data_IF_658769243902
#
_entry.id   IF_658769243902
#
_cell.length_a   1.000
_cell.length_b   1.000
_cell.length_c   1.000
_cell.angle_alpha   90.00
_cell.angle_beta   90.00
_cell.angle_gamma   90.00
#
_symmetry.space_group_name_H-M   'P 1'
#
loop_
_entity.id
_entity.type
_entity.pdbx_description
1 polymer ?
#
# COMPACT_ATOMS: atom_id res chain seq x y z
N UNK A 1 -2.94 -24.69 24.68
CA UNK A 1 -2.09 -25.25 23.70
C UNK A 1 -0.72 -25.09 24.23
N UNK A 2 -0.37 -26.00 23.39
CA UNK A 2 1.09 -26.18 23.66
C UNK A 2 2.11 -24.43 23.31
N UNK A 3 2.28 -24.13 24.60
CA UNK A 3 3.06 -22.58 24.29
C UNK A 3 1.88 -21.02 25.10
N UNK A 4 1.03 -21.91 25.52
CA UNK A 4 -0.06 -20.69 26.19
C UNK A 4 0.98 -20.09 27.31
N UNK A 5 1.29 -20.60 28.58
CA UNK A 5 2.32 -21.00 29.62
C UNK A 5 4.06 -20.01 29.16
N UNK A 6 4.12 -19.83 28.51
CA UNK A 6 5.87 -20.08 28.45
C UNK A 6 6.21 -18.46 27.86
N UNK A 7 6.68 -17.85 28.55
CA UNK A 7 7.45 -16.88 28.75
C UNK A 7 8.39 -16.00 27.17
N UNK A 8 9.33 -17.87 27.26
CA UNK A 8 10.28 -17.36 25.98
C UNK A 8 9.94 -18.87 24.87
N UNK A 9 9.15 -18.39 24.05
CA UNK A 9 8.86 -19.43 22.70
C UNK A 9 10.21 -20.41 22.37
N UNK A 10 11.48 -19.29 22.45
CA UNK A 10 12.75 -20.09 21.94
C UNK A 10 13.01 -21.66 22.65
N UNK A 11 12.97 -21.32 23.82
CA UNK A 11 13.08 -22.61 25.17
C UNK A 11 12.22 -23.53 24.69
N UNK A 12 11.06 -23.27 24.01
CA UNK A 12 9.92 -24.07 23.99
C UNK A 12 10.28 -25.75 23.35
N UNK A 13 10.53 -26.37 23.62
CA UNK A 13 10.50 -28.19 22.87
C UNK A 13 9.32 -28.61 23.55
N UNK A 14 8.07 -28.82 22.48
CA UNK A 14 7.03 -29.18 22.34
C UNK A 14 7.46 -30.89 22.07
N UNK A 15 7.44 -31.64 22.77
CA UNK A 15 7.65 -32.94 22.99
C UNK A 15 6.01 -33.55 22.07
N UNK A 16 5.02 -33.56 21.84
CA UNK A 16 4.19 -33.81 21.13
C UNK A 16 4.05 -33.03 20.18
N UNK A 17 5.05 -33.96 18.82
CA UNK A 17 4.87 -33.75 17.62
C UNK A 17 3.38 -33.86 17.52
N UNK A 18 2.36 -32.90 17.00
CA UNK A 18 1.11 -32.72 16.27
C UNK A 18 1.30 -33.42 15.01
N UNK A 19 0.93 -34.65 14.68
CA UNK A 19 0.61 -35.25 13.21
C UNK A 19 0.01 -34.51 12.76
N UNK A 20 0.63 -34.75 11.41
CA UNK A 20 -0.38 -33.69 10.40
C UNK A 20 -1.95 -34.25 10.01
N UNK A 21 -2.68 -33.22 10.38
CA UNK A 21 -4.34 -33.53 10.32
C UNK A 21 -4.67 -34.04 8.62
N UNK A 22 -3.51 -33.88 7.94
CA UNK A 22 -3.70 -33.86 6.12
C UNK A 22 -3.02 -35.03 6.02
N UNK A 23 -1.58 -35.63 6.58
CA UNK A 23 -1.19 -36.87 5.87
C UNK A 23 -0.53 -37.85 7.48
N UNK A 24 -1.19 -36.98 8.59
CA UNK A 24 -0.38 -38.19 9.23
C UNK A 24 1.02 -38.26 10.06
N UNK A 25 1.61 -37.90 9.06
CA UNK A 25 2.87 -38.16 9.73
C UNK A 25 3.69 -36.76 10.50
N UNK A 26 4.84 -36.65 11.03
CA UNK A 26 5.50 -35.68 11.95
C UNK A 26 6.03 -34.68 11.78
N UNK A 27 4.98 -33.26 11.42
CA UNK A 27 5.56 -31.97 11.00
C UNK A 27 3.96 -31.33 11.28
N UNK A 28 4.23 -30.06 11.34
CA UNK A 28 2.74 -29.09 11.48
C UNK A 28 2.10 -29.20 10.58
N UNK A 29 0.85 -29.06 10.74
CA UNK A 29 -0.47 -29.44 9.43
C UNK A 29 -0.41 -28.75 8.31
N UNK A 30 0.14 -27.31 8.78
CA UNK A 30 0.46 -26.42 7.29
C UNK A 30 1.84 -26.13 6.45
N UNK A 31 2.86 -27.07 7.50
CA UNK A 31 4.13 -27.61 6.87
C UNK A 31 4.57 -27.52 5.70
N UNK A 32 5.23 -26.83 4.89
CA UNK A 32 5.53 -26.97 3.57
C UNK A 32 6.26 -28.36 3.30
N UNK A 33 7.00 -28.89 4.40
CA UNK A 33 7.22 -30.92 4.20
C UNK A 33 5.86 -31.37 4.30
N UNK A 34 4.67 -31.09 4.17
CA UNK A 34 3.09 -32.03 4.39
C UNK A 34 3.08 -31.89 2.61
N UNK A 35 3.31 -33.62 2.18
CA UNK A 35 3.07 -33.31 0.62
C UNK A 35 1.69 -32.64 0.14
N UNK A 36 0.84 -33.23 0.93
CA UNK A 36 -0.66 -33.03 0.74
C UNK A 36 -0.91 -31.48 0.73
N UNK A 37 -0.08 -30.31 1.96
CA UNK A 37 -0.28 -29.07 1.63
C UNK A 37 0.27 -28.32 0.47
N UNK A 38 1.78 -28.89 -0.12
CA UNK A 38 2.11 -28.14 -0.85
C UNK A 38 1.47 -28.77 -2.12
N UNK A 39 0.81 -30.02 -2.37
CA UNK A 39 -0.22 -30.02 -3.65
C UNK A 39 -1.08 -29.54 -3.82
N UNK A 40 -1.90 -28.69 -2.45
CA UNK A 40 -2.95 -27.99 -2.01
C UNK A 40 -2.83 -26.39 -2.78
N UNK A 41 -1.22 -26.41 -2.26
CA UNK A 41 -1.25 -24.70 -2.49
C UNK A 41 -0.58 -25.03 -3.96
N UNK A 42 -0.24 -25.48 -4.82
CA UNK A 42 0.05 -25.59 -6.38
C UNK A 42 -0.96 -25.75 -7.02
N UNK A 43 -2.00 -26.40 -7.14
CA UNK A 43 -3.24 -26.59 -7.07
C UNK A 43 -4.03 -24.66 -7.16
N UNK A 44 -4.36 -24.30 -5.83
CA UNK A 44 -5.07 -23.07 -5.75
C UNK A 44 -3.79 -22.27 -6.33
N UNK A 45 -2.55 -21.73 -6.36
CA UNK A 45 -2.02 -21.49 -7.24
C UNK A 45 -1.86 -21.27 -8.88
N UNK A 46 -2.32 -22.10 -9.52
CA UNK A 46 -2.26 -22.92 -10.61
C UNK A 46 -3.64 -22.33 -10.79
N UNK A 47 -5.07 -22.80 -10.51
CA UNK A 47 -5.97 -22.03 -10.53
C UNK A 47 -6.09 -20.60 -10.91
N UNK A 48 -5.36 -19.99 -9.78
CA UNK A 48 -5.31 -18.18 -9.63
C UNK A 48 -4.76 -18.01 -10.56
N UNK A 49 -3.53 -18.77 -11.44
CA UNK A 49 -3.04 -18.15 -12.65
C UNK A 49 -3.66 -18.44 -14.11
N UNK A 50 -3.88 -19.71 -13.74
CA UNK A 50 -4.89 -19.83 -14.93
C UNK A 50 -6.34 -19.28 -15.33
N UNK A 51 -6.82 -18.87 -14.01
CA UNK A 51 -8.01 -18.20 -14.45
C UNK A 51 -7.98 -16.37 -14.86
N UNK A 52 -6.91 -16.24 -15.26
CA UNK A 52 -6.50 -15.02 -16.00
C UNK A 52 -6.48 -15.09 -17.84
N UNK A 53 -7.14 -16.24 -18.16
CA UNK A 53 -6.75 -17.01 -19.59
C UNK A 53 -8.82 -17.15 -19.56
N UNK A 54 -9.80 -16.71 -20.17
CA UNK A 54 -10.83 -17.24 -20.21
C UNK A 54 -11.05 -18.37 -20.79
N UNK A 55 -12.14 -18.43 -21.30
CA UNK A 55 -13.00 -19.34 -20.35
C UNK A 55 -13.29 -20.93 -21.11
N UNK A 56 -13.71 -21.82 -20.11
CA UNK A 56 -15.00 -22.57 -19.97
C UNK A 56 -14.30 -24.55 -19.49
N UNK A 57 -15.08 -25.08 -18.48
CA UNK A 57 -15.01 -26.85 -18.31
C UNK A 57 -14.77 -27.33 -18.29
N UNK A 58 -14.17 -27.67 -17.30
CA UNK A 58 -13.64 -29.55 -16.95
C UNK A 58 -14.83 -29.96 -15.76
N UNK A 59 -15.48 -30.51 -15.87
CA UNK A 59 -16.71 -31.24 -15.23
C UNK A 59 -15.95 -31.33 -13.68
N UNK A 60 -16.78 -31.16 -12.86
CA UNK A 60 -16.46 -31.86 -11.53
C UNK A 60 -16.38 -33.42 -11.50
N UNK A 61 -15.41 -33.88 -10.78
CA UNK A 61 -14.79 -35.68 -11.09
C UNK A 61 -13.59 -35.66 -12.20
N UNK A 62 -12.61 -34.86 -11.86
CA UNK A 62 -11.02 -35.19 -12.54
C UNK A 62 -10.25 -36.42 -11.74
N UNK A 63 -10.67 -37.55 -12.30
CA UNK A 63 -9.91 -38.93 -12.15
C UNK A 63 -8.54 -38.56 -13.12
N UNK A 64 -7.42 -37.75 -11.96
CA UNK A 64 -6.73 -37.32 -13.49
C UNK A 64 -5.52 -38.72 -12.85
N UNK A 65 -5.71 -39.61 -13.89
CA UNK A 65 -4.48 -40.69 -14.45
C UNK A 65 -2.71 -40.16 -13.98
N UNK A 66 -2.43 -40.18 -13.36
CA UNK A 66 -0.87 -39.93 -13.27
C UNK A 66 0.08 -40.80 -12.80
N UNK A 67 0.50 -41.82 -13.66
CA UNK A 67 1.33 -43.22 -13.63
C UNK A 67 2.48 -43.38 -12.37
N UNK A 68 2.78 -42.73 -11.58
CA UNK A 68 3.55 -44.21 -10.64
C UNK A 68 2.82 -44.08 -9.31
N UNK A 69 2.41 -44.82 -8.69
CA UNK A 69 2.77 -45.26 -7.15
C UNK A 69 2.21 -44.78 -6.11
N UNK A 70 1.48 -43.29 -6.35
CA UNK A 70 0.22 -43.11 -4.78
C UNK A 70 -0.93 -42.83 -5.64
N UNK A 71 -2.00 -43.97 -4.89
CA UNK A 71 -3.03 -43.85 -4.91
C UNK A 71 -3.69 -42.95 -3.82
N UNK A 72 -3.59 -41.52 -3.95
CA UNK A 72 -4.05 -40.36 -2.87
C UNK A 72 -5.57 -40.35 -3.49
N UNK A 73 -6.11 -40.89 -2.50
CA UNK A 73 -7.83 -41.02 -2.44
C UNK A 73 -8.21 -39.60 -1.79
N UNK A 74 -7.43 -38.23 -2.65
CA UNK A 74 -8.39 -37.10 -1.79
C UNK A 74 -9.85 -37.02 -1.30
N UNK A 75 -9.98 -37.07 -0.10
CA UNK A 75 -11.27 -36.66 0.56
C UNK A 75 -11.06 -35.13 0.77
N UNK A 76 -11.78 -34.56 -0.15
CA UNK A 76 -12.61 -33.57 -0.28
C UNK A 76 -13.00 -32.72 1.04
N UNK A 77 -13.82 -33.78 1.59
CA UNK A 77 -14.84 -33.19 2.95
C UNK A 77 -13.60 -32.71 3.83
N UNK A 78 -12.32 -32.62 3.95
CA UNK A 78 -11.70 -32.18 5.35
C UNK A 78 -11.04 -30.77 4.81
N UNK A 79 -11.09 -30.20 3.93
CA UNK A 79 -10.61 -29.12 3.29
C UNK A 79 -11.91 -27.97 3.40
N UNK A 80 -11.80 -26.56 3.66
CA UNK A 80 -12.46 -26.16 3.53
C UNK A 80 -13.06 -25.76 1.67
N UNK A 81 -14.01 -25.70 1.44
CA UNK A 81 -14.40 -25.63 -0.17
C UNK A 81 -13.24 -23.92 -1.01
N UNK A 82 -12.49 -24.50 -1.70
CA UNK A 82 -11.92 -23.45 -2.31
C UNK A 82 -12.63 -21.90 -2.53
N UNK A 83 -12.41 -21.13 -2.21
CA UNK A 83 -12.74 -19.78 -1.90
C UNK A 83 -13.09 -19.64 -3.60
N UNK A 84 -14.37 -19.69 -4.17
CA UNK A 84 -14.74 -19.38 -5.59
C UNK A 84 -14.68 -18.01 -5.79
N UNK A 85 -13.94 -17.62 -6.88
CA UNK A 85 -13.48 -16.14 -7.49
C UNK A 85 -14.85 -15.15 -6.68
N UNK A 86 -15.17 -14.56 -6.00
CA UNK A 86 -16.33 -13.80 -5.83
C UNK A 86 -16.00 -12.55 -6.83
N UNK A 87 -16.52 -12.99 -7.80
CA UNK A 87 -16.88 -11.08 -8.65
C UNK A 87 -17.31 -9.95 -7.61
N UNK A 88 -17.07 -9.80 -6.97
CA UNK A 88 -17.35 -8.76 -6.01
C UNK A 88 -16.51 -7.55 -6.97
N UNK A 89 -17.17 -7.12 -7.44
CA UNK A 89 -17.08 -6.12 -8.64
C UNK A 89 -16.54 -4.22 -7.73
N UNK A 90 -16.09 -4.57 -6.45
CA UNK A 90 -16.27 -3.39 -5.70
C UNK A 90 -14.42 -4.18 -5.03
N UNK A 91 -13.01 -3.97 -5.68
CA UNK A 91 -12.46 -3.85 -5.34
C UNK A 91 -11.65 -2.88 -4.01
N UNK A 92 -12.13 -2.81 -2.85
CA UNK A 92 -12.12 -1.76 -2.16
C UNK A 92 -10.41 -1.45 -1.63
N UNK A 93 -9.37 -2.28 -2.17
CA UNK A 93 -8.42 -1.57 -2.56
C UNK A 93 -7.71 -1.16 -4.07
N UNK A 94 -8.31 -1.28 -4.76
CA UNK A 94 -8.44 0.18 -6.14
C UNK A 94 -9.04 1.21 -5.27
N UNK A 95 -10.67 1.13 -5.08
CA UNK A 95 -10.96 2.70 -4.40
C UNK A 95 -10.05 2.91 -3.58
N UNK A 96 -9.25 2.57 -2.53
CA UNK A 96 -8.45 3.03 -2.09
C UNK A 96 -7.15 4.01 -2.69
N UNK A 97 -6.70 3.33 -3.38
CA UNK A 97 -5.82 3.73 -4.35
C UNK A 97 -5.74 5.07 -5.27
N UNK A 98 -7.36 4.91 -6.08
CA UNK A 98 -7.85 5.64 -6.60
C UNK A 98 -7.65 7.38 -5.93
N UNK A 99 -8.80 6.97 -4.35
CA UNK A 99 -8.12 8.38 -3.36
C UNK A 99 -7.66 8.36 -2.99
N UNK A 100 -6.42 7.97 -3.00
CA UNK A 100 -5.09 8.56 -2.37
C UNK A 100 -4.43 9.24 -3.80
N UNK A 101 -4.71 8.32 -4.63
CA UNK A 101 -4.31 9.30 -6.24
C UNK A 101 -5.05 10.81 -6.16
N UNK A 102 -5.98 11.07 -6.10
CA UNK A 102 -7.16 12.21 -5.80
C UNK A 102 -6.80 13.01 -4.91
N UNK A 103 -6.13 12.37 -3.57
CA UNK A 103 -5.97 13.27 -2.56
C UNK A 103 -4.48 14.21 -2.60
N UNK A 104 -3.45 12.69 -3.72
CA UNK A 104 -2.09 13.72 -4.00
C UNK A 104 -2.04 14.83 -4.94
N UNK A 105 -2.96 14.59 -5.95
CA UNK A 105 -3.82 15.48 -6.95
C UNK A 105 -3.94 16.97 -6.10
N UNK A 106 -4.83 16.63 -5.38
CA UNK A 106 -5.08 17.99 -4.25
C UNK A 106 -4.19 18.17 -4.03
N UNK A 107 -3.51 17.88 -2.95
CA UNK A 107 -2.27 18.56 -2.31
C UNK A 107 -0.72 19.20 -3.37
N UNK A 108 -1.06 18.65 -4.67
CA UNK A 108 -0.09 19.04 -5.82
C UNK A 108 -0.68 20.22 -6.25
N UNK A 109 -1.82 20.40 -6.21
CA UNK A 109 -2.55 21.77 -6.68
C UNK A 109 -2.35 22.94 -5.45
N UNK A 110 -2.43 22.66 -4.15
CA UNK A 110 -3.22 23.41 -3.20
C UNK A 110 -0.87 24.01 -3.06
N UNK A 111 -0.29 23.19 -3.42
CA UNK A 111 1.31 23.49 -3.23
C UNK A 111 1.49 24.39 -4.22
N UNK A 112 1.29 24.08 -5.37
CA UNK A 112 1.31 25.01 -6.97
C UNK A 112 0.57 26.57 -6.36
N UNK A 113 -0.54 26.40 -5.70
CA UNK A 113 -1.15 27.53 -5.69
C UNK A 113 -0.02 28.41 -4.64
N UNK A 114 -0.08 28.25 -3.44
CA UNK A 114 1.29 28.20 -2.50
C UNK A 114 2.26 29.03 -3.15
N UNK A 115 3.13 28.19 -4.12
CA UNK A 115 3.98 28.23 -4.35
C UNK A 115 3.93 30.36 -5.45
N UNK A 116 3.27 30.31 -6.09
CA UNK A 116 2.47 31.43 -6.93
C UNK A 116 1.92 32.47 -5.89
N UNK A 117 1.25 32.21 -4.42
CA UNK A 117 0.89 32.97 -3.56
C UNK A 117 2.69 33.61 -2.77
N UNK A 118 2.91 33.05 -2.81
CA UNK A 118 4.49 33.04 -2.42
C UNK A 118 5.46 34.30 -3.17
N UNK A 119 5.32 33.62 -4.47
CA UNK A 119 6.02 34.60 -5.45
C UNK A 119 5.47 36.22 -5.77
N UNK A 120 4.29 36.17 -5.57
CA UNK A 120 3.57 37.43 -5.28
C UNK A 120 3.62 38.12 -3.83
N UNK A 121 3.89 37.66 -3.27
CA UNK A 121 4.64 38.11 -1.83
C UNK A 121 6.17 38.56 -1.85
N UNK A 122 6.78 38.16 -2.87
CA UNK A 122 8.20 38.62 -2.71
C UNK A 122 8.10 39.90 -3.71
N UNK A 123 7.40 39.74 -4.84
CA UNK A 123 6.82 40.93 -5.41
C UNK A 123 6.67 42.31 -4.89
N UNK A 124 5.60 41.91 -3.75
CA UNK A 124 5.20 43.04 -3.33
C UNK A 124 6.26 43.63 -2.14
N UNK A 125 7.32 42.88 -1.58
CA UNK A 125 8.14 43.40 -0.67
C UNK A 125 9.47 44.03 -1.60
N UNK A 126 9.65 43.51 -2.70
CA UNK A 126 10.75 44.08 -3.65
C UNK A 126 10.10 45.56 -3.95
N UNK A 127 9.15 45.65 -4.74
CA UNK A 127 7.93 46.92 -4.88
C UNK A 127 7.88 47.98 -3.50
N UNK A 128 7.87 47.42 -2.51
CA UNK A 128 7.39 48.40 -1.10
C UNK A 128 8.91 48.89 -0.82
N UNK A 129 10.02 48.07 -1.32
CA UNK A 129 11.09 48.59 -0.68
C UNK A 129 11.94 49.69 -1.73
N UNK A 130 11.43 49.28 -2.86
CA UNK A 130 11.49 50.58 -3.90
C UNK A 130 10.96 51.77 -3.84
N UNK A 131 9.57 52.22 -3.43
CA UNK A 131 8.94 52.54 -2.87
C UNK A 131 9.05 53.10 -1.65
N UNK A 132 9.74 52.32 -1.06
CA UNK A 132 10.24 53.60 0.53
C UNK A 132 11.41 53.83 0.09
N UNK A 133 12.81 53.20 -1.08
CA UNK A 133 13.50 53.98 -1.57
C UNK A 133 13.61 55.58 -2.37
N UNK A 134 12.35 55.74 -2.94
CA UNK A 134 11.12 56.67 -3.96
C UNK A 134 11.17 58.09 -2.74
N UNK A 135 10.23 57.36 -1.94
CA UNK A 135 9.79 58.21 -0.74
C UNK A 135 10.79 59.01 0.23
N UNK A 136 12.15 58.33 0.05
CA UNK A 136 12.91 59.08 1.38
C UNK A 136 14.12 59.86 0.64
N UNK A 137 13.98 59.89 -0.76
CA UNK A 137 14.85 60.48 -1.69
C UNK A 137 14.15 61.54 -1.96
N UNK A 138 12.44 61.74 -1.96
CA UNK A 138 11.78 62.70 -2.16
C UNK A 138 11.61 63.28 -0.78
N UNK A 139 11.37 62.78 0.49
CA UNK A 139 11.69 63.61 1.63
C UNK A 139 13.44 64.24 1.85
N UNK A 140 14.50 63.79 1.41
CA UNK A 140 15.85 64.41 1.25
C UNK A 140 15.25 66.03 0.75
N UNK A 141 14.75 65.62 -0.67
CA UNK A 141 14.85 66.76 -1.70
C UNK A 141 14.00 68.01 -0.76
N UNK A 142 12.80 67.57 -0.20
CA UNK A 142 12.06 68.97 0.20
C UNK A 142 12.72 69.00 1.53
N UNK A 143 13.56 68.67 2.39
CA UNK A 143 14.07 69.06 3.40
C UNK A 143 15.19 69.68 2.87
N UNK A 144 15.92 69.48 2.00
CA UNK A 144 17.23 70.52 1.66
C UNK A 144 16.95 71.83 1.09
N UNK A 145 15.85 71.73 0.18
CA UNK A 145 14.68 73.01 -0.05
C UNK A 145 14.18 73.62 0.86
N UNK A 146 13.83 73.26 1.91
CA UNK A 146 12.74 73.75 2.87
C UNK A 146 14.17 74.54 3.76
N UNK A 147 15.46 74.38 3.96
CA UNK A 147 16.46 74.73 4.44
C UNK A 147 17.06 75.59 3.86
N UNK A 148 16.87 75.76 2.55
CA UNK A 148 17.91 76.94 1.61
C UNK A 148 16.79 77.74 1.78
N UNK A 149 15.34 77.91 1.69
CA UNK A 149 14.12 78.47 1.38
C UNK A 149 14.54 79.39 3.18
N UNK A 150 14.38 78.95 4.30
CA UNK A 150 14.65 79.53 5.33
C UNK A 150 16.18 80.06 5.62
N UNK A 151 17.37 80.30 4.51
CA UNK A 151 18.25 80.78 4.46
C UNK A 151 17.92 82.20 3.65
N UNK A 152 16.72 82.11 3.19
CA UNK A 152 16.59 83.34 1.97
C UNK A 152 15.89 84.11 2.84
N UNK A 153 14.91 84.12 4.49
CA UNK A 153 13.99 84.95 4.96
C UNK A 153 15.12 85.62 5.94
#
# INVERSE_FOLDING_TARGET
ACGDLVDDLKLHICSKIEKCIHCGLDHKSNSLKCHVVKSFRSELTRKLLSSNNHPSHVSQNGIIDLNKNVNIVYNNSHFPNLPVAQNSSSNHMLNKLDNLLAQIADVNVHLSNLKVKNDKIEQIILAKNDSDILIKENLNLLSKQSMELKKEV
#
